data_IF_144369901221
#
_entry.id   IF_144369901221
#
_cell.length_a   1.000
_cell.length_b   1.000
_cell.length_c   1.000
_cell.angle_alpha   90.00
_cell.angle_beta   90.00
_cell.angle_gamma   90.00
#
_symmetry.space_group_name_H-M   'P 1'
#
loop_
_entity.id
_entity.type
_entity.pdbx_description
1 polymer ?
#
# COMPACT_ATOMS: atom_id res chain seq x y z
N UNK A 1 -28.53 47.94 -15.47
CA UNK A 1 -28.84 48.99 -14.40
C UNK A 1 -28.77 47.96 -13.39
N UNK A 2 -27.51 48.31 -12.35
CA UNK A 2 -27.30 49.07 -11.21
C UNK A 2 -25.91 48.77 -10.66
N UNK A 3 -24.77 48.92 -11.13
CA UNK A 3 -23.59 49.56 -10.61
C UNK A 3 -23.64 50.02 -9.36
N UNK A 4 -23.01 49.90 -8.24
CA UNK A 4 -22.81 50.74 -7.13
C UNK A 4 -22.57 50.05 -5.77
N UNK A 5 -21.88 49.46 -5.01
CA UNK A 5 -21.28 49.50 -3.53
C UNK A 5 -19.84 49.12 -3.58
N UNK A 6 -19.16 49.97 -4.01
CA UNK A 6 -17.72 50.05 -4.25
C UNK A 6 -18.03 51.07 -2.50
N UNK A 7 -16.69 50.99 -1.74
CA UNK A 7 -16.21 51.99 -0.63
C UNK A 7 -16.95 52.23 0.63
N UNK A 8 -16.57 51.89 1.68
CA UNK A 8 -16.39 52.60 2.66
C UNK A 8 -15.99 51.50 3.47
N UNK A 9 -14.45 51.05 4.00
CA UNK A 9 -13.68 52.11 5.53
C UNK A 9 -12.63 50.85 5.22
N UNK A 10 -11.38 51.31 4.79
CA UNK A 10 -10.42 52.38 5.06
C UNK A 10 -9.71 51.93 6.52
N UNK A 11 -9.45 50.96 6.80
CA UNK A 11 -7.48 51.36 7.58
C UNK A 11 -7.50 52.11 8.58
N UNK A 12 -6.96 51.41 9.48
CA UNK A 12 -6.24 51.80 10.86
C UNK A 12 -6.29 50.83 11.67
N UNK A 13 -4.97 50.86 12.31
CA UNK A 13 -4.01 51.32 12.43
C UNK A 13 -2.95 49.93 13.06
N UNK A 14 -2.19 49.46 12.66
CA UNK A 14 -0.18 50.16 13.40
C UNK A 14 -0.62 50.06 15.22
N UNK A 15 0.30 49.32 15.54
CA UNK A 15 0.68 49.01 17.30
C UNK A 15 1.14 47.30 17.15
N UNK A 16 2.56 47.06 17.65
CA UNK A 16 3.82 47.07 17.66
C UNK A 16 3.97 47.70 18.95
N UNK A 17 4.08 46.79 20.11
CA UNK A 17 4.44 46.69 21.24
C UNK A 17 5.51 45.29 21.57
N UNK A 18 6.75 45.86 21.71
CA UNK A 18 7.59 44.67 22.19
C UNK A 18 8.05 45.72 23.91
N UNK A 19 8.28 44.84 24.86
CA UNK A 19 9.05 45.17 25.92
C UNK A 19 8.72 44.57 27.03
N UNK A 20 9.59 44.22 27.81
CA UNK A 20 9.57 44.10 29.41
C UNK A 20 9.74 43.05 30.15
N UNK A 21 11.32 42.47 30.69
CA UNK A 21 11.86 41.91 31.72
C UNK A 21 11.80 42.62 32.68
N UNK A 22 11.26 41.33 33.61
CA UNK A 22 11.80 41.57 35.18
C UNK A 22 11.58 39.88 35.95
N UNK A 23 12.86 39.99 36.59
CA UNK A 23 13.28 39.04 37.41
C UNK A 23 12.73 39.37 38.58
N UNK A 24 12.48 38.48 39.84
CA UNK A 24 13.23 38.13 40.94
C UNK A 24 12.38 37.70 41.96
N UNK A 25 13.62 36.76 42.66
CA UNK A 25 13.42 35.58 44.13
C UNK A 25 12.27 35.42 44.96
N UNK A 26 12.69 34.53 45.42
CA UNK A 26 13.09 34.13 46.69
C UNK A 26 11.45 34.15 47.75
N UNK A 27 11.38 32.82 48.85
CA UNK A 27 11.60 32.29 49.53
C UNK A 27 11.91 30.79 50.20
N UNK A 28 12.97 30.76 50.79
CA UNK A 28 13.21 29.04 51.10
C UNK A 28 12.19 29.27 52.62
N UNK A 29 12.15 27.97 52.84
CA UNK A 29 12.27 27.50 54.26
C UNK A 29 12.38 26.31 54.41
N UNK A 30 13.10 25.42 54.82
CA UNK A 30 14.44 24.58 55.44
C UNK A 30 13.17 23.73 56.51
N UNK A 31 13.39 22.56 56.47
CA UNK A 31 13.41 21.50 57.50
C UNK A 31 14.47 20.57 57.71
N UNK A 32 15.27 20.51 58.20
CA UNK A 32 16.61 19.45 58.43
C UNK A 32 15.69 17.81 58.79
N UNK A 33 16.79 16.74 58.42
CA UNK A 33 16.76 15.52 59.16
C UNK A 33 17.77 15.09 58.35
N UNK A 34 18.93 14.65 59.27
CA UNK A 34 19.78 13.03 59.79
C UNK A 34 20.15 12.32 58.28
N UNK A 35 21.76 12.54 58.05
CA UNK A 35 22.39 11.18 57.45
C UNK A 35 22.38 9.87 58.14
N UNK A 36 22.06 8.97 57.49
CA UNK A 36 22.34 7.17 56.91
C UNK A 36 22.46 6.96 55.43
N UNK A 37 24.02 7.20 55.78
CA UNK A 37 24.93 7.11 53.98
C UNK A 37 24.39 5.40 53.71
N UNK A 38 22.77 5.08 53.02
CA UNK A 38 22.60 3.97 52.57
C UNK A 38 23.64 3.81 51.11
N UNK A 39 24.48 2.92 51.32
CA UNK A 39 25.43 2.31 49.90
C UNK A 39 24.31 1.90 48.53
N UNK A 40 24.57 3.11 48.00
CA UNK A 40 23.49 2.77 46.68
C UNK A 40 24.15 2.15 45.57
N UNK A 41 23.75 0.86 44.92
CA UNK A 41 24.49 -0.12 44.23
C UNK A 41 23.36 0.54 42.85
N UNK A 42 24.63 0.65 41.54
CA UNK A 42 23.68 0.91 40.51
C UNK A 42 24.31 -0.34 39.26
N UNK A 43 23.37 -0.02 38.70
CA UNK A 43 23.54 -1.14 37.54
C UNK A 43 23.23 -1.19 36.06
N UNK A 44 23.71 -1.55 34.60
CA UNK A 44 23.27 -1.33 33.83
C UNK A 44 22.32 -1.78 33.24
N UNK A 45 21.12 -1.67 32.20
CA UNK A 45 20.12 -2.18 32.55
C UNK A 45 20.28 -3.19 31.04
N UNK A 46 21.29 -3.02 30.07
CA UNK A 46 21.68 -4.19 29.42
C UNK A 46 22.73 -5.43 29.73
N UNK A 47 23.33 -5.18 31.13
CA UNK A 47 24.78 -5.99 31.89
C UNK A 47 24.32 -5.98 33.10
N UNK A 48 22.87 -6.95 33.30
CA UNK A 48 22.77 -6.98 35.30
C UNK A 48 24.09 -6.84 36.01
N UNK A 49 24.62 -7.90 35.68
CA UNK A 49 26.56 -8.65 36.15
C UNK A 49 27.37 -7.41 36.57
N UNK A 50 27.07 -6.08 35.91
CA UNK A 50 27.57 -4.91 36.23
C UNK A 50 27.08 -4.43 37.42
N UNK A 51 27.72 -4.21 39.05
CA UNK A 51 27.56 -3.26 39.95
C UNK A 51 28.75 -2.94 40.31
N UNK A 52 27.82 -1.58 40.16
CA UNK A 52 29.20 -0.29 41.05
C UNK A 52 28.56 0.59 42.18
N UNK A 53 29.45 1.18 42.66
CA UNK A 53 28.83 1.74 44.01
C UNK A 53 29.06 3.09 43.94
N UNK A 54 29.35 3.44 42.40
CA UNK A 54 29.01 4.99 41.84
C UNK A 54 28.41 5.41 40.68
N UNK A 55 28.14 6.57 40.95
CA UNK A 55 26.87 6.68 39.87
C UNK A 55 28.11 7.12 38.68
N UNK A 56 27.70 6.73 37.45
CA UNK A 56 28.53 6.98 36.18
C UNK A 56 28.30 6.37 35.05
N UNK A 57 29.13 6.40 34.17
CA UNK A 57 28.69 5.18 32.39
C UNK A 57 29.58 4.09 32.68
N UNK A 58 28.56 3.01 32.34
CA UNK A 58 29.33 1.79 32.37
C UNK A 58 29.96 1.30 31.71
N UNK A 59 31.27 1.31 31.88
CA UNK A 59 32.63 0.20 31.61
C UNK A 59 32.56 -0.68 30.40
N UNK A 60 31.27 -1.13 29.71
CA UNK A 60 31.41 -2.10 28.89
C UNK A 60 30.23 -1.43 27.94
N UNK A 61 29.52 -0.86 28.17
CA UNK A 61 28.87 -0.11 26.81
C UNK A 61 28.61 1.53 26.86
N UNK A 62 28.97 2.26 27.99
CA UNK A 62 29.50 3.96 27.71
C UNK A 62 27.75 4.38 28.08
N UNK A 63 26.81 3.57 28.41
CA UNK A 63 25.49 4.22 28.77
C UNK A 63 25.25 4.22 30.37
N UNK A 64 24.45 5.70 31.09
CA UNK A 64 24.29 5.76 32.38
C UNK A 64 23.94 4.60 33.71
N UNK A 65 24.46 4.34 34.31
CA UNK A 65 23.60 3.44 35.19
C UNK A 65 22.54 3.73 35.91
N UNK A 66 22.26 3.12 36.57
CA UNK A 66 20.33 3.10 37.07
C UNK A 66 20.55 2.85 38.74
N UNK A 67 20.01 3.02 39.50
CA UNK A 67 20.15 3.00 40.98
C UNK A 67 19.11 1.60 41.25
N UNK A 68 20.27 0.53 41.82
CA UNK A 68 19.27 -0.63 42.32
C UNK A 68 18.83 0.00 43.49
N UNK A 69 17.26 -0.39 43.48
CA UNK A 69 16.18 -0.51 45.24
C UNK A 69 17.07 -1.77 46.14
N UNK A 70 17.75 -1.40 47.18
CA UNK A 70 17.29 -2.69 47.77
C UNK A 70 16.39 -3.11 48.79
N UNK A 71 15.79 -3.86 48.09
CA UNK A 71 14.66 -4.72 48.68
C UNK A 71 15.80 -6.06 48.69
N UNK A 72 15.60 -6.79 50.26
CA UNK A 72 16.31 -7.56 50.69
C UNK A 72 15.57 -8.82 50.70
N UNK A 73 15.37 -9.30 49.49
CA UNK A 73 14.84 -10.54 49.16
C UNK A 73 15.54 -10.95 48.23
N UNK A 74 16.58 -11.34 48.75
CA UNK A 74 17.80 -12.77 48.32
C UNK A 74 17.39 -13.76 48.81
N UNK A 75 16.85 -14.83 49.17
CA UNK A 75 16.96 -15.85 49.68
C UNK A 75 17.17 -17.26 48.76
N UNK A 76 18.16 -17.47 48.36
CA UNK A 76 18.73 -18.58 47.75
C UNK A 76 18.00 -19.69 48.15
N UNK A 77 17.91 -21.10 47.58
CA UNK A 77 16.86 -22.44 47.96
C UNK A 77 17.40 -22.48 49.27
N UNK A 78 16.74 -22.47 50.35
CA UNK A 78 17.05 -23.73 51.02
C UNK A 78 16.46 -24.54 51.11
N UNK A 79 16.95 -26.08 51.12
CA UNK A 79 16.12 -27.54 51.07
C UNK A 79 15.43 -27.39 52.42
N UNK A 80 13.88 -26.64 52.04
CA UNK A 80 12.79 -26.62 54.18
C UNK A 80 12.28 -28.26 53.46
N UNK A 81 12.31 -28.92 54.25
CA UNK A 81 11.75 -29.87 54.94
C UNK A 81 10.47 -29.39 55.29
N UNK A 82 9.28 -29.44 54.46
CA UNK A 82 8.40 -28.33 55.04
C UNK A 82 7.23 -30.29 54.25
N UNK A 83 6.88 -31.19 55.69
CA UNK A 83 5.97 -31.72 55.74
C UNK A 83 4.50 -31.09 55.47
N UNK A 84 3.68 -31.19 54.29
CA UNK A 84 2.30 -30.69 54.31
C UNK A 84 1.66 -31.16 55.11
N UNK A 85 1.01 -30.28 56.34
CA UNK A 85 -0.22 -30.62 57.14
C UNK A 85 -1.61 -30.55 56.11
N UNK A 86 -2.58 -31.12 56.13
CA UNK A 86 -3.45 -30.90 54.69
C UNK A 86 -3.90 -32.26 53.63
N UNK A 87 -4.52 -33.36 54.16
CA UNK A 87 -4.98 -34.07 53.28
C UNK A 87 -5.20 -34.50 52.10
N UNK A 88 -4.15 -33.79 51.07
CA UNK A 88 -4.55 -33.86 50.08
C UNK A 88 -3.55 -34.98 49.45
N UNK A 89 -4.81 -35.73 48.58
CA UNK A 89 -4.88 -37.04 48.38
C UNK A 89 -3.69 -36.97 46.89
N UNK A 90 -2.05 -37.12 47.43
CA UNK A 90 -1.31 -37.75 46.34
C UNK A 90 -1.95 -38.44 45.23
N UNK A 91 -1.96 -38.30 43.75
CA UNK A 91 -2.31 -39.33 42.89
C UNK A 91 -1.24 -40.09 42.38
N UNK A 92 -0.50 -39.28 42.10
CA UNK A 92 0.97 -39.91 41.48
C UNK A 92 2.62 -39.15 41.90
N UNK A 93 3.52 -39.65 41.68
CA UNK A 93 4.66 -39.14 41.82
C UNK A 93 5.27 -39.29 40.46
N UNK A 94 5.90 -37.91 39.85
CA UNK A 94 6.43 -37.57 38.47
C UNK A 94 7.91 -37.04 38.56
N UNK A 95 8.61 -37.50 37.23
CA UNK A 95 9.81 -36.69 37.29
C UNK A 95 9.90 -35.53 36.66
N UNK A 96 10.76 -34.78 37.13
CA UNK A 96 10.87 -33.36 36.53
C UNK A 96 11.33 -33.38 35.36
N UNK A 97 11.74 -34.11 34.27
CA UNK A 97 12.87 -33.76 33.08
C UNK A 97 11.86 -34.85 32.30
N UNK A 98 11.33 -35.63 33.04
CA UNK A 98 10.12 -36.82 32.08
C UNK A 98 8.61 -36.97 32.68
N UNK A 99 7.95 -35.83 31.91
CA UNK A 99 6.62 -36.55 32.50
C UNK A 99 5.85 -37.85 32.23
N UNK A 100 6.59 -38.61 31.29
CA UNK A 100 6.47 -40.01 31.48
C UNK A 100 6.38 -40.85 32.49
N UNK A 101 7.45 -40.81 33.32
CA UNK A 101 7.73 -41.44 34.15
C UNK A 101 6.92 -41.42 34.95
N UNK A 102 6.54 -42.04 35.78
CA UNK A 102 4.99 -42.29 36.78
C UNK A 102 5.26 -42.98 37.79
N UNK A 103 5.59 -42.26 38.69
CA UNK A 103 5.57 -43.97 40.07
C UNK A 103 4.44 -43.63 40.93
N UNK A 104 4.02 -44.55 42.23
CA UNK A 104 3.03 -44.63 43.29
C UNK A 104 3.52 -44.27 44.63
N UNK A 105 4.96 -44.01 44.29
CA UNK A 105 5.53 -43.98 45.54
C UNK A 105 6.62 -42.60 45.85
N UNK A 106 7.04 -41.88 46.62
CA UNK A 106 8.07 -41.08 46.22
C UNK A 106 9.18 -41.53 46.83
N UNK A 107 10.08 -40.82 45.74
CA UNK A 107 12.11 -41.48 45.56
C UNK A 107 12.52 -40.83 44.72
N UNK A 108 13.35 -41.55 44.25
CA UNK A 108 14.28 -41.34 42.93
C UNK A 108 13.45 -41.57 41.35
N UNK A 109 13.60 -40.80 40.95
CA UNK A 109 13.77 -40.92 39.35
C UNK A 109 14.58 -41.64 38.96
N UNK A 110 14.51 -42.45 37.50
CA UNK A 110 15.54 -43.29 37.14
C UNK A 110 16.93 -42.68 36.79
N UNK A 111 16.99 -41.20 36.57
CA UNK A 111 17.85 -39.95 36.66
C UNK A 111 18.41 -39.78 37.89
N UNK A 112 18.32 -40.27 38.95
CA UNK A 112 18.07 -39.93 40.32
C UNK A 112 18.08 -38.02 40.75
N UNK A 113 17.09 -37.57 40.34
CA UNK A 113 16.03 -36.80 40.97
C UNK A 113 14.87 -37.08 41.86
N UNK A 114 14.39 -36.29 42.57
CA UNK A 114 13.53 -36.75 43.70
C UNK A 114 12.26 -36.20 42.78
N UNK A 115 11.77 -37.24 42.84
CA UNK A 115 10.14 -37.25 42.83
C UNK A 115 9.23 -35.92 42.84
N UNK A 116 8.51 -35.31 42.00
CA UNK A 116 7.45 -34.21 42.99
C UNK A 116 6.10 -34.87 42.76
N UNK A 117 5.37 -34.79 43.74
CA UNK A 117 3.87 -35.11 44.11
C UNK A 117 3.44 -34.19 43.17
N UNK A 118 2.27 -35.28 42.51
CA UNK A 118 1.20 -34.09 41.82
C UNK A 118 -0.22 -34.18 42.46
N UNK A 119 -0.58 -33.09 42.79
CA UNK A 119 -2.04 -33.50 43.42
C UNK A 119 -2.98 -33.63 42.61
N UNK A 120 -4.33 -34.30 43.35
CA UNK A 120 -5.68 -34.03 42.28
C UNK A 120 -6.50 -32.54 42.15
N UNK A 121 -6.24 -31.51 40.88
CA UNK A 121 -6.59 -30.56 40.70
C UNK A 121 -5.58 -29.39 39.84
N UNK A 122 -4.37 -29.93 40.04
CA UNK A 122 -3.49 -29.29 38.87
C UNK A 122 -3.17 -29.66 37.76
N UNK A 123 -4.53 -30.06 36.93
CA UNK A 123 -4.47 -30.04 35.49
C UNK A 123 -3.77 -29.52 34.47
N UNK A 124 -2.13 -28.99 34.86
CA UNK A 124 -1.61 -29.02 33.14
C UNK A 124 -2.58 -28.62 31.67
N UNK A 125 -2.89 -27.42 31.93
CA UNK A 125 -3.21 -26.73 30.68
C UNK A 125 -2.76 -27.24 29.12
N UNK A 126 -3.28 -28.50 28.65
CA UNK A 126 -2.67 -28.94 27.33
C UNK A 126 -3.14 -28.15 26.39
N UNK A 127 -2.28 -27.53 25.61
CA UNK A 127 -2.37 -27.19 24.38
C UNK A 127 -2.87 -25.66 23.39
N UNK A 128 -2.05 -24.85 23.11
CA UNK A 128 -2.76 -23.90 22.37
C UNK A 128 -3.15 -22.75 22.94
N UNK A 129 -3.54 -22.60 24.11
CA UNK A 129 -4.66 -20.89 24.69
C UNK A 129 -3.63 -20.62 26.07
N UNK A 130 -2.88 -19.43 25.75
CA UNK A 130 -2.81 -18.65 26.57
C UNK A 130 -3.74 -18.38 27.05
N UNK A 131 -3.36 -18.62 28.64
CA UNK A 131 -4.36 -17.97 29.61
C UNK A 131 -3.58 -16.63 30.38
N UNK A 132 -4.08 -15.28 30.27
CA UNK A 132 -3.70 -13.94 30.42
C UNK A 132 -4.92 -13.49 31.91
N UNK A 133 -4.28 -13.09 32.62
CA UNK A 133 -5.11 -12.77 33.86
C UNK A 133 -6.07 -11.36 33.68
N UNK A 134 -7.54 -11.49 34.36
CA UNK A 134 -8.16 -10.47 33.33
C UNK A 134 -8.10 -9.09 33.95
N UNK A 135 -6.84 -8.74 34.88
CA UNK A 135 -6.35 -7.25 35.50
C UNK A 135 -5.57 -6.85 34.56
N UNK A 136 -5.03 -7.96 34.19
CA UNK A 136 -3.92 -7.43 33.28
C UNK A 136 -4.64 -7.16 31.97
N UNK A 137 -5.07 -7.62 31.25
CA UNK A 137 -6.59 -7.47 29.79
C UNK A 137 -6.58 -6.08 30.13
N UNK A 138 -7.45 -6.14 31.53
CA UNK A 138 -7.95 -4.34 31.57
C UNK A 138 -6.87 -3.29 31.67
N UNK A 139 -5.60 -3.80 32.25
CA UNK A 139 -5.17 -2.59 32.45
C UNK A 139 -4.46 -2.26 30.71
N UNK A 140 -4.38 -3.41 30.00
CA UNK A 140 -3.89 -3.36 28.16
C UNK A 140 -4.93 -2.56 27.57
N UNK A 141 -6.38 -2.90 28.24
CA UNK A 141 -7.41 -2.08 27.33
C UNK A 141 -7.64 -2.69 26.05
N UNK A 142 -7.81 -4.29 26.17
CA UNK A 142 -7.82 -5.26 24.90
C UNK A 142 -9.16 -4.88 24.45
N UNK A 143 -8.87 -4.34 22.98
CA UNK A 143 -10.05 -3.97 21.91
C UNK A 143 -10.60 -5.75 21.84
N UNK A 144 -11.77 -6.38 21.14
CA UNK A 144 -12.32 -6.97 20.08
C UNK A 144 -12.87 -7.03 19.30
N UNK A 145 -12.77 -7.42 18.10
CA UNK A 145 -14.20 -7.24 17.26
C UNK A 145 -14.47 -8.66 16.55
N UNK A 146 -15.77 -9.38 16.60
CA UNK A 146 -16.45 -10.44 15.56
C UNK A 146 -15.83 -10.60 13.93
N UNK A 147 -15.10 -11.47 14.15
CA UNK A 147 -14.87 -11.69 12.41
C UNK A 147 -16.43 -12.08 11.66
N UNK A 148 -16.74 -11.43 10.68
CA UNK A 148 -17.91 -10.78 9.87
C UNK A 148 -17.09 -11.47 8.68
N UNK A 149 -17.84 -12.05 7.58
CA UNK A 149 -17.79 -11.81 6.40
C UNK A 149 -18.35 -10.65 5.62
N UNK A 150 -17.55 -9.87 4.77
CA UNK A 150 -18.52 -8.68 4.35
C UNK A 150 -17.52 -8.48 2.60
N UNK A 151 -18.64 -8.00 1.26
CA UNK A 151 -17.87 -7.63 0.62
C UNK A 151 -16.88 -6.02 1.01
N UNK A 152 -15.76 -6.44 0.52
CA UNK A 152 -14.96 -5.18 0.89
C UNK A 152 -14.41 -4.63 -0.93
N UNK A 153 -14.61 -3.41 -0.59
CA UNK A 153 -14.94 -2.97 -2.26
C UNK A 153 -13.53 -1.74 -1.80
N UNK A 154 -12.61 -1.70 -2.77
CA UNK A 154 -11.40 -0.42 -2.75
C UNK A 154 -12.18 0.45 -3.95
N UNK A 155 -12.38 1.32 -3.40
CA UNK A 155 -12.40 2.80 -4.00
C UNK A 155 -11.11 3.53 -4.69
N UNK A 156 -11.09 2.99 -6.11
CA UNK A 156 -9.70 4.16 -6.71
C UNK A 156 -10.05 4.96 -7.93
N UNK A 157 -9.68 6.18 -7.45
CA UNK A 157 -9.90 7.43 -8.01
C UNK A 157 -8.64 7.48 -8.94
N UNK A 158 -9.22 7.42 -10.36
CA UNK A 158 -8.39 7.66 -11.21
C UNK A 158 -8.41 9.01 -12.38
N UNK A 159 -7.83 9.63 -13.01
CA UNK A 159 -8.16 10.47 -13.95
C UNK A 159 -7.77 9.65 -15.74
N UNK A 160 -8.94 9.67 -16.72
CA UNK A 160 -9.00 9.29 -17.62
C UNK A 160 -8.88 10.66 -18.71
N UNK A 161 -7.98 10.52 -20.00
CA UNK A 161 -7.99 11.37 -20.99
C UNK A 161 -9.31 10.83 -22.21
N UNK A 162 -9.96 11.92 -22.57
CA UNK A 162 -11.01 11.28 -23.65
C UNK A 162 -9.94 11.48 -24.99
N UNK A 163 -9.77 10.97 -25.97
CA UNK A 163 -9.15 10.54 -27.10
C UNK A 163 -10.56 10.41 -28.14
N UNK A 164 -10.01 10.22 -28.99
CA UNK A 164 -10.79 10.50 -30.62
C UNK A 164 -10.91 8.58 -30.89
N UNK A 165 -12.41 8.23 -30.85
CA UNK A 165 -12.80 6.86 -31.54
C UNK A 165 -11.84 6.28 -32.21
N UNK A 166 -10.64 5.85 -32.58
CA UNK A 166 -9.75 5.23 -33.51
C UNK A 166 -10.46 4.48 -34.56
N UNK A 167 -11.92 3.71 -34.40
CA UNK A 167 -12.73 3.03 -35.02
C UNK A 167 -13.45 3.99 -36.23
N UNK A 168 -13.42 4.84 -35.63
CA UNK A 168 -14.19 5.92 -36.38
C UNK A 168 -13.33 7.07 -37.14
N UNK A 169 -11.88 6.55 -37.15
CA UNK A 169 -10.98 7.94 -37.59
C UNK A 169 -11.18 7.04 -39.36
N UNK A 170 -11.12 8.01 -40.46
CA UNK A 170 -10.85 7.49 -41.52
C UNK A 170 -9.33 7.95 -42.41
N UNK A 171 -9.37 7.64 -42.99
CA UNK A 171 -7.98 8.04 -43.94
C UNK A 171 -8.32 7.92 -45.36
N UNK A 172 -8.38 9.23 -45.99
CA UNK A 172 -8.85 9.20 -47.60
C UNK A 172 -7.81 9.40 -48.11
N UNK A 173 -7.64 8.10 -48.83
CA UNK A 173 -6.51 8.43 -50.11
C UNK A 173 -6.76 8.02 -51.45
N UNK A 174 -6.17 9.23 -52.09
CA UNK A 174 -6.65 8.79 -53.48
C UNK A 174 -6.26 7.52 -54.22
N UNK A 175 -6.92 6.80 -55.61
CA UNK A 175 -6.70 5.59 -56.15
C UNK A 175 -5.99 6.31 -57.26
N UNK A 176 -5.91 7.46 -57.47
CA UNK A 176 -5.03 7.93 -58.51
C UNK A 176 -4.34 9.16 -58.55
N UNK A 177 -3.47 9.19 -59.45
CA UNK A 177 -2.56 10.13 -59.26
C UNK A 177 -3.41 11.83 -60.03
N UNK A 178 -3.29 12.83 -59.97
CA UNK A 178 -3.87 14.17 -59.97
C UNK A 178 -3.76 15.16 -58.93
N UNK A 179 -4.27 16.27 -59.76
CA UNK A 179 -3.89 17.67 -59.00
C UNK A 179 -5.57 18.40 -58.51
N UNK A 180 -5.63 18.56 -57.35
CA UNK A 180 -6.69 18.86 -56.64
C UNK A 180 -7.22 20.17 -56.86
N UNK A 181 -8.12 20.44 -57.51
CA UNK A 181 -8.89 21.24 -58.04
C UNK A 181 -9.39 22.51 -56.96
N UNK A 182 -10.13 21.86 -56.79
CA UNK A 182 -10.70 22.71 -55.41
C UNK A 182 -11.02 21.83 -53.97
N UNK A 183 -10.63 22.73 -52.87
CA UNK A 183 -10.56 21.94 -51.61
C UNK A 183 -11.86 22.41 -50.57
N UNK A 184 -12.74 22.05 -50.56
CA UNK A 184 -13.98 22.13 -49.11
C UNK A 184 -13.97 22.21 -48.24
N UNK A 185 -12.68 21.64 -47.45
CA UNK A 185 -12.67 21.33 -45.95
C UNK A 185 -11.16 22.14 -45.99
N UNK A 186 -10.36 23.29 -45.57
CA UNK A 186 -9.62 23.76 -46.04
C UNK A 186 -8.47 23.95 -44.82
N UNK A 187 -9.10 23.74 -43.16
CA UNK A 187 -8.90 23.30 -42.11
C UNK A 187 -9.19 21.89 -41.51
N UNK A 188 -8.23 21.96 -40.25
CA UNK A 188 -8.11 20.84 -39.44
C UNK A 188 -9.04 21.07 -38.13
N UNK A 189 -10.05 20.40 -38.00
CA UNK A 189 -10.71 20.34 -36.96
C UNK A 189 -12.42 21.09 -37.61
N UNK A 190 -12.83 20.78 -39.34
CA UNK A 190 -14.03 21.39 -39.45
C UNK A 190 -14.69 20.49 -38.94
N UNK A 191 -15.87 20.16 -39.02
CA UNK A 191 -16.97 19.31 -38.70
C UNK A 191 -17.52 19.23 -40.08
N UNK A 192 -17.38 17.79 -40.45
CA UNK A 192 -18.04 17.15 -41.83
C UNK A 192 -19.06 16.11 -41.57
N UNK A 193 -19.81 15.90 -42.57
CA UNK A 193 -20.71 14.96 -42.75
C UNK A 193 -20.53 13.88 -43.23
N UNK A 194 -20.87 12.94 -43.57
CA UNK A 194 -20.60 11.50 -44.29
C UNK A 194 -21.31 12.02 -45.61
N UNK A 195 -20.60 11.45 -46.54
CA UNK A 195 -20.74 12.00 -48.08
C UNK A 195 -20.85 13.19 -48.15
N UNK A 196 -20.36 14.35 -47.55
CA UNK A 196 -19.89 16.03 -47.41
C UNK A 196 -18.48 15.51 -48.78
N UNK A 197 -18.62 16.49 -49.76
CA UNK A 197 -17.54 16.52 -50.45
C UNK A 197 -16.48 16.84 -50.01
N UNK A 198 -15.15 16.54 -49.53
CA UNK A 198 -14.27 16.98 -49.08
C UNK A 198 -13.08 17.44 -50.36
N UNK A 199 -12.97 17.40 -51.12
CA UNK A 199 -12.20 17.92 -52.67
C UNK A 199 -12.48 17.08 -54.11
N UNK A 200 -11.74 17.94 -54.87
CA UNK A 200 -12.32 17.84 -56.34
C UNK A 200 -10.45 17.49 -56.89
N UNK A 201 -10.61 16.91 -57.45
CA UNK A 201 -9.18 15.74 -58.23
C UNK A 201 -9.31 15.62 -59.39
N UNK A 202 -8.17 16.39 -60.10
CA UNK A 202 -8.25 16.04 -61.51
C UNK A 202 -7.01 15.29 -62.14
N UNK A 203 -7.56 14.15 -62.91
CA UNK A 203 -6.43 12.90 -63.29
C UNK A 203 -6.25 13.24 -64.51
N UNK A 204 -5.08 13.93 -65.25
CA UNK A 204 -4.94 13.50 -66.33
C UNK A 204 -4.94 12.36 -67.16
N UNK A 205 -4.58 11.22 -66.42
CA UNK A 205 -4.37 9.95 -66.72
C UNK A 205 -5.54 9.13 -66.95
N UNK A 206 -6.74 9.43 -65.80
CA UNK A 206 -8.14 8.71 -66.27
C UNK A 206 -8.85 9.55 -67.55
N UNK A 207 -8.45 10.96 -67.48
CA UNK A 207 -9.42 11.45 -69.03
C UNK A 207 -8.47 10.92 -70.24
N UNK A 208 -7.14 11.02 -70.13
CA UNK A 208 -6.73 10.26 -71.60
C UNK A 208 -7.14 8.76 -71.54
N UNK A 209 -6.97 7.75 -70.51
CA UNK A 209 -7.75 6.53 -70.92
C UNK A 209 -9.34 6.34 -71.08
N UNK A 210 -10.21 7.71 -70.98
CA UNK A 210 -11.32 7.85 -70.64
C UNK A 210 -11.48 7.69 -72.72
N UNK A 211 -10.93 8.78 -72.73
CA UNK A 211 -10.94 9.13 -74.32
C UNK A 211 -10.41 7.87 -75.00
N UNK A 212 -9.17 6.99 -74.76
CA UNK A 212 -9.07 5.85 -75.17
C UNK A 212 -10.37 5.54 -75.22
N UNK A 213 -10.94 5.01 -74.00
CA UNK A 213 -11.98 4.06 -73.71
C UNK A 213 -12.89 4.45 -75.19
N UNK A 214 -13.42 5.94 -75.36
CA UNK A 214 -14.42 6.32 -76.05
C UNK A 214 -14.12 6.23 -77.59
N UNK A 215 -13.04 6.12 -77.91
CA UNK A 215 -12.68 6.33 -79.06
C UNK A 215 -12.73 4.79 -79.51
N UNK A 216 -12.49 4.02 -78.61
CA UNK A 216 -12.27 2.34 -78.56
C UNK A 216 -13.74 2.18 -79.13
N UNK A 217 -14.78 2.23 -78.48
CA UNK A 217 -16.30 2.08 -78.29
C UNK A 217 -16.98 2.60 -80.18
N UNK A 218 -16.00 4.16 -80.31
CA UNK A 218 -16.53 4.38 -81.82
C UNK A 218 -16.13 3.60 -82.84
N UNK A 219 -15.14 3.53 -82.70
CA UNK A 219 -14.24 2.50 -83.29
C UNK A 219 -15.19 1.31 -83.88
N UNK A 220 -15.20 0.40 -82.72
CA UNK A 220 -16.03 -0.98 -82.37
C UNK A 220 -17.74 -0.92 -83.37
N UNK A 221 -18.29 0.53 -82.73
CA UNK A 221 -19.68 0.83 -83.60
C UNK A 221 -19.00 0.68 -84.99
N UNK A 222 -18.64 1.50 -85.43
CA UNK A 222 -18.53 1.47 -87.01
C UNK A 222 -17.74 0.54 -87.73
N UNK A 223 -16.78 -0.39 -87.11
CA UNK A 223 -16.62 -2.18 -87.90
C UNK A 223 -17.82 -2.87 -87.33
N UNK A 224 -18.34 -2.96 -86.54
CA UNK A 224 -19.43 -3.95 -86.51
C UNK A 224 -20.26 -4.39 -87.87
N UNK A 225 -20.93 -3.17 -88.50
CA UNK A 225 -21.08 -3.77 -89.46
C UNK A 225 -20.21 -4.28 -90.84
N UNK A 226 -19.05 -3.74 -90.73
CA UNK A 226 -18.64 -4.37 -91.43
C UNK A 226 -18.23 -5.73 -92.22
N UNK A 227 -18.25 -5.98 -93.26
CA UNK A 227 -18.39 -7.39 -93.81
C UNK A 227 -17.42 -8.39 -93.63
N UNK A 228 -16.49 -8.02 -93.31
CA UNK A 228 -14.60 -8.45 -93.06
C UNK A 228 -14.71 -8.71 -91.40
N UNK A 229 -15.03 -9.66 -91.45
CA UNK A 229 -14.66 -10.67 -90.02
C UNK A 229 -13.26 -10.09 -89.11
N UNK A 230 -11.97 -10.53 -89.54
CA UNK A 230 -11.21 -9.73 -89.16
C UNK A 230 -11.20 -8.02 -88.47
N UNK A 231 -11.87 -7.36 -89.15
CA UNK A 231 -12.22 -5.65 -88.67
C UNK A 231 -13.13 -5.79 -87.93
N UNK A 232 -14.45 -6.55 -88.04
CA UNK A 232 -15.09 -6.91 -86.59
C UNK A 232 -14.15 -7.18 -85.07
N UNK A 233 -13.34 -7.80 -85.01
CA UNK A 233 -12.76 -8.83 -84.40
C UNK A 233 -12.16 -7.73 -84.11
N UNK A 234 -11.09 -6.95 -84.82
CA UNK A 234 -9.99 -5.67 -84.71
C UNK A 234 -10.54 -4.90 -83.51
N UNK A 235 -12.06 -4.31 -83.71
CA UNK A 235 -12.57 -3.45 -82.93
C UNK A 235 -13.45 -4.07 -81.69
N UNK A 236 -13.59 -5.24 -81.87
CA UNK A 236 -13.39 -6.10 -80.14
C UNK A 236 -12.59 -5.90 -79.00
N UNK A 237 -10.97 -6.39 -80.21
CA UNK A 237 -9.73 -6.84 -79.14
C UNK A 237 -9.35 -4.75 -78.87
N UNK A 238 -9.77 -4.35 -79.53
CA UNK A 238 -9.02 -2.78 -79.34
C UNK A 238 -9.85 -2.17 -78.17
N UNK A 239 -11.60 -2.90 -78.18
CA UNK A 239 -11.99 -1.98 -76.74
C UNK A 239 -11.55 -2.93 -75.64
N UNK A 240 -11.31 -4.33 -75.50
CA UNK A 240 -10.72 -5.00 -74.58
C UNK A 240 -9.73 -4.72 -73.87
N UNK A 241 -8.59 -3.99 -74.55
CA UNK A 241 -7.28 -3.83 -74.44
C UNK A 241 -7.17 -2.34 -73.45
N UNK A 242 -8.66 -1.70 -73.67
CA UNK A 242 -8.41 -0.51 -73.15
C UNK A 242 -9.51 -0.15 -71.59
N UNK A 243 -9.53 -1.79 -71.21
CA UNK A 243 -10.88 -1.63 -70.10
C UNK A 243 -9.80 -2.49 -68.51
#
# INVERSE_FOLDING_TARGET
>A
MLIGLFILFSVIALGGFLSGCSSEKKDTSGAEMITEESAQLWTCGMHPEVIVDEPGQCPKCGMNLVPVKNTSESSQPKTADTKPNGERKILYWQAPMNPTEIYDKPGKSAMGMDLIPVYEGDEQSSSGAISIDPVTVQNMGVRYGTVSRMDFHHEIRTVGKVDYNEDKLYEINTKMSGWIERLFVDYTGEMVNAGQPLMEIYSPELVTTQQEYLLALKTREMVRESRIASIREGGETLLESTR
#
